data_IF_346016433682
#
_entry.id   IF_346016433682
#
_cell.length_a   1.000
_cell.length_b   1.000
_cell.length_c   1.000
_cell.angle_alpha   90.00
_cell.angle_beta   90.00
_cell.angle_gamma   90.00
#
_symmetry.space_group_name_H-M   'P 1'
#
loop_
_entity.id
_entity.type
_entity.pdbx_description
1 polymer ?
#
# COMPACT_ATOMS: atom_id res chain seq x y z
N UNK A 1 28.37 23.04 51.62
CA UNK A 1 27.78 24.69 52.01
C UNK A 1 26.71 24.86 50.75
N UNK A 2 26.14 26.22 50.77
CA UNK A 2 25.30 26.33 49.67
C UNK A 2 25.86 26.38 48.03
N UNK A 3 26.81 26.92 48.18
CA UNK A 3 27.93 26.53 47.21
C UNK A 3 28.08 25.25 46.20
N UNK A 4 28.50 24.23 46.96
CA UNK A 4 28.44 22.74 46.19
C UNK A 4 26.77 22.25 45.69
N UNK A 5 25.81 22.86 46.52
CA UNK A 5 24.49 22.43 45.90
C UNK A 5 23.91 23.00 44.59
N UNK A 6 23.91 24.25 44.99
CA UNK A 6 24.64 24.81 43.18
C UNK A 6 24.98 24.20 42.24
N UNK A 7 26.52 23.68 42.11
CA UNK A 7 27.05 23.55 41.36
C UNK A 7 26.62 21.56 40.81
N UNK A 8 26.10 21.19 42.12
CA UNK A 8 25.38 20.12 41.62
C UNK A 8 24.09 19.99 40.88
N UNK A 9 23.28 20.90 41.21
CA UNK A 9 22.07 21.34 40.37
C UNK A 9 22.06 21.51 38.96
N UNK A 10 23.23 22.56 38.72
CA UNK A 10 24.06 22.92 37.66
C UNK A 10 24.13 21.42 37.09
N UNK A 11 25.21 20.78 37.68
CA UNK A 11 25.72 19.67 36.59
C UNK A 11 24.48 18.82 36.25
N UNK A 12 23.54 18.90 36.81
CA UNK A 12 22.24 17.67 36.99
C UNK A 12 21.57 18.16 35.60
N UNK A 13 21.01 19.76 35.77
CA UNK A 13 20.63 19.91 34.67
C UNK A 13 21.20 19.75 33.11
N UNK A 14 22.46 20.48 33.02
CA UNK A 14 23.41 20.32 31.95
C UNK A 14 23.56 18.58 31.48
N UNK A 15 23.48 17.57 32.40
CA UNK A 15 23.47 16.59 31.93
C UNK A 15 22.25 15.72 31.40
N UNK A 16 20.65 16.48 31.48
CA UNK A 16 19.54 16.49 31.06
C UNK A 16 19.73 17.10 29.77
N UNK A 17 20.08 18.36 30.04
CA UNK A 17 19.77 19.01 28.57
C UNK A 17 20.71 18.66 27.32
N UNK A 18 21.88 18.11 27.62
CA UNK A 18 23.05 17.19 26.61
C UNK A 18 22.10 15.91 25.97
N UNK A 19 21.14 15.60 27.35
CA UNK A 19 20.48 14.31 26.76
C UNK A 19 19.39 14.35 25.77
N UNK A 20 18.82 15.34 26.24
CA UNK A 20 17.81 15.85 25.15
C UNK A 20 18.10 16.02 23.41
N UNK A 21 19.59 17.23 23.61
CA UNK A 21 20.12 17.52 22.58
C UNK A 21 20.41 16.35 21.62
N UNK A 22 21.30 14.92 22.04
CA UNK A 22 21.43 13.74 21.52
C UNK A 22 19.91 13.00 20.75
N UNK A 23 18.99 12.68 21.93
CA UNK A 23 17.79 12.10 21.10
C UNK A 23 17.07 13.25 20.78
N UNK A 24 17.26 14.52 20.31
CA UNK A 24 16.59 15.33 19.18
C UNK A 24 17.17 15.00 17.85
N UNK A 25 18.49 15.08 17.77
CA UNK A 25 19.38 14.87 16.84
C UNK A 25 19.12 13.37 16.17
N UNK A 26 18.77 12.27 17.34
CA UNK A 26 18.34 10.89 16.95
C UNK A 26 16.98 10.84 15.94
N UNK A 27 16.08 11.90 16.62
CA UNK A 27 14.57 11.73 15.93
C UNK A 27 15.05 12.41 14.69
N UNK A 28 15.77 13.32 14.45
CA UNK A 28 15.80 14.19 13.68
C UNK A 28 16.32 13.17 12.05
N UNK A 29 17.48 12.70 12.33
CA UNK A 29 17.74 11.74 11.26
C UNK A 29 16.71 10.54 11.18
N UNK A 30 15.88 9.69 12.49
CA UNK A 30 14.82 9.50 11.89
C UNK A 30 13.89 9.67 10.94
N UNK A 31 13.39 10.93 11.42
CA UNK A 31 12.84 11.54 10.53
C UNK A 31 13.13 11.46 9.12
N UNK A 32 14.44 12.34 8.86
CA UNK A 32 15.11 12.10 7.53
C UNK A 32 15.05 10.79 6.67
N UNK A 33 15.20 9.77 7.19
CA UNK A 33 15.31 8.73 7.13
C UNK A 33 14.02 8.35 6.38
N UNK A 34 12.75 8.26 7.23
CA UNK A 34 11.55 8.24 6.88
C UNK A 34 10.64 9.04 5.98
N UNK A 35 11.46 10.13 6.04
CA UNK A 35 10.90 11.20 4.77
C UNK A 35 11.21 10.22 3.32
N UNK A 36 12.74 10.18 3.20
CA UNK A 36 13.09 9.15 2.14
C UNK A 36 12.22 8.03 1.18
N UNK A 37 12.17 7.24 2.43
CA UNK A 37 11.67 5.94 2.17
C UNK A 37 10.43 6.47 1.91
N UNK A 38 8.87 6.62 2.21
CA UNK A 38 7.75 7.39 1.99
C UNK A 38 8.12 7.78 0.54
N UNK A 39 8.74 8.43 0.28
CA UNK A 39 9.11 9.19 -1.44
C UNK A 39 9.52 7.52 -1.89
N UNK A 40 10.45 7.36 -1.75
CA UNK A 40 10.53 6.01 -2.49
C UNK A 40 8.84 5.14 -2.76
N UNK A 41 8.49 4.82 -1.70
CA UNK A 41 7.25 4.06 -1.84
C UNK A 41 5.87 5.13 -2.35
N UNK A 42 6.42 6.02 -2.25
CA UNK A 42 5.19 7.02 -3.31
C UNK A 42 5.65 6.75 -4.53
N UNK A 43 6.93 6.88 -5.30
CA UNK A 43 7.23 6.69 -6.51
C UNK A 43 6.84 4.98 -7.12
N UNK A 44 7.45 4.26 -6.13
CA UNK A 44 7.16 2.62 -6.55
C UNK A 44 4.93 2.06 -6.57
N UNK A 45 4.95 3.10 -5.55
CA UNK A 45 2.94 3.20 -5.97
C UNK A 45 2.37 3.28 -7.18
N UNK A 46 2.96 4.92 -7.70
CA UNK A 46 2.60 5.14 -8.63
C UNK A 46 3.03 4.23 -10.66
N UNK A 47 4.49 3.98 -10.24
CA UNK A 47 4.48 3.14 -10.84
C UNK A 47 3.48 2.02 -11.14
N UNK A 48 3.37 1.74 -10.25
CA UNK A 48 2.48 0.24 -10.02
C UNK A 48 1.18 0.48 -9.98
N UNK A 49 0.33 1.85 -10.07
CA UNK A 49 -1.09 2.06 -10.62
C UNK A 49 -0.64 2.03 -11.96
N UNK A 50 0.12 2.84 -13.12
CA UNK A 50 0.58 2.92 -14.10
C UNK A 50 0.63 1.71 -14.76
N UNK A 51 0.79 0.70 -14.24
CA UNK A 51 1.21 -1.06 -14.43
C UNK A 51 0.01 -1.46 -14.30
N UNK A 52 -1.08 -0.46 -13.31
CA UNK A 52 -2.30 -1.47 -13.41
C UNK A 52 -3.49 -0.78 -14.29
N UNK A 53 -2.98 0.12 -15.06
CA UNK A 53 -3.91 0.91 -15.67
C UNK A 53 -4.84 -0.10 -16.79
N UNK A 54 -5.85 -0.19 -16.61
CA UNK A 54 -6.56 -1.48 -17.86
C UNK A 54 -6.01 -0.52 -19.14
N UNK A 55 -6.05 -2.13 -19.93
CA UNK A 55 -5.40 -1.50 -21.60
C UNK A 55 -6.57 -1.43 -22.33
N UNK A 56 -6.63 -0.65 -23.50
CA UNK A 56 -7.78 -0.33 -24.33
C UNK A 56 -8.96 -1.25 -24.92
N UNK A 57 -8.21 -2.49 -24.82
CA UNK A 57 -9.13 -3.38 -24.98
C UNK A 57 -9.69 -4.53 -24.25
N UNK A 58 -9.22 -4.08 -23.00
CA UNK A 58 -9.54 -4.79 -21.70
C UNK A 58 -11.25 -4.87 -21.87
N UNK A 59 -12.07 -6.27 -21.38
CA UNK A 59 -13.39 -6.24 -20.64
C UNK A 59 -13.43 -5.52 -19.58
N UNK A 60 -14.70 -4.95 -19.78
CA UNK A 60 -15.49 -4.59 -18.55
C UNK A 60 -15.39 -5.87 -17.53
N UNK A 61 -15.66 -6.60 -17.07
CA UNK A 61 -15.74 -8.26 -16.88
C UNK A 61 -14.37 -8.19 -16.18
N UNK A 62 -13.07 -7.89 -16.42
CA UNK A 62 -12.51 -7.92 -15.73
C UNK A 62 -11.33 -6.88 -15.28
N UNK A 63 -12.07 -5.51 -15.21
CA UNK A 63 -12.11 -4.85 -14.55
C UNK A 63 -11.79 -4.62 -12.88
N UNK A 64 -10.67 -4.58 -12.25
CA UNK A 64 -10.93 -4.57 -10.68
C UNK A 64 -10.60 -6.33 -10.51
N UNK A 65 -10.19 -7.03 -11.08
CA UNK A 65 -9.20 -8.27 -10.86
C UNK A 65 -7.81 -7.91 -10.31
N UNK A 66 -7.88 -8.18 -9.28
CA UNK A 66 -6.02 -8.17 -8.56
C UNK A 66 -5.67 -9.32 -8.42
N UNK A 67 -6.41 -10.46 -8.39
CA UNK A 67 -5.61 -12.19 -7.96
C UNK A 67 -6.16 -13.19 -9.38
N UNK A 68 -5.28 -14.04 -9.50
CA UNK A 68 -5.66 -15.27 -10.09
C UNK A 68 -6.91 -15.66 -9.47
N UNK A 69 -7.23 -16.01 -8.15
CA UNK A 69 -8.52 -16.92 -7.81
C UNK A 69 -9.85 -15.81 -8.63
N UNK A 70 -9.47 -14.52 -8.31
CA UNK A 70 -10.93 -13.75 -8.56
C UNK A 70 -10.62 -14.03 -10.15
N UNK A 71 -9.92 -14.08 -10.92
CA UNK A 71 -9.58 -14.56 -12.27
C UNK A 71 -9.80 -15.52 -12.98
N UNK A 72 -9.81 -16.70 -12.00
CA UNK A 72 -10.40 -17.98 -12.73
C UNK A 72 -11.97 -18.04 -12.07
N UNK A 73 -12.13 -17.16 -11.14
CA UNK A 73 -13.45 -17.55 -10.80
C UNK A 73 -14.39 -16.76 -11.57
N UNK A 74 -13.81 -15.69 -12.50
CA UNK A 74 -14.87 -15.09 -13.30
C UNK A 74 -14.61 -15.79 -14.85
N UNK A 75 -13.64 -16.70 -14.71
CA UNK A 75 -13.31 -17.17 -16.04
C UNK A 75 -14.79 -18.35 -16.06
N UNK A 76 -14.83 -18.75 -14.98
CA UNK A 76 -15.91 -20.01 -13.96
C UNK A 76 -17.68 -19.60 -14.89
N UNK A 77 -17.75 -18.52 -14.35
CA UNK A 77 -18.90 -17.56 -14.43
C UNK A 77 -19.26 -17.66 -15.86
N UNK A 78 -18.29 -16.82 -16.94
CA UNK A 78 -18.30 -16.87 -17.83
C UNK A 78 -18.57 -17.90 -18.74
N UNK A 79 -17.55 -18.69 -18.59
CA UNK A 79 -18.42 -20.41 -19.23
C UNK A 79 -19.45 -20.67 -18.68
N UNK A 80 -19.90 -20.70 -17.61
CA UNK A 80 -21.12 -21.09 -17.50
C UNK A 80 -22.16 -20.57 -18.18
N UNK A 81 -22.32 -19.07 -18.78
CA UNK A 81 -22.66 -17.95 -19.14
C UNK A 81 -22.91 -18.83 -21.10
N UNK A 82 -21.77 -18.83 -21.15
CA UNK A 82 -21.85 -19.53 -23.10
C UNK A 82 -22.30 -20.61 -22.75
N UNK A 83 -22.14 -21.65 -22.10
CA UNK A 83 -22.92 -22.91 -21.89
C UNK A 83 -24.49 -23.17 -21.67
N UNK A 84 -24.85 -22.02 -21.29
CA UNK A 84 -26.61 -21.87 -20.91
C UNK A 84 -26.92 -21.17 -22.00
N UNK A 85 -26.08 -19.83 -22.71
CA UNK A 85 -26.81 -19.47 -23.96
C UNK A 85 -26.60 -20.63 -25.40
N UNK A 86 -25.49 -21.18 -25.49
CA UNK A 86 -25.63 -22.51 -26.26
C UNK A 86 -26.87 -23.25 -26.45
N UNK A 87 -27.52 -23.90 -25.29
CA UNK A 87 -28.26 -24.61 -24.88
C UNK A 87 -29.53 -23.93 -24.84
N UNK A 88 -30.03 -22.84 -24.77
CA UNK A 88 -30.66 -21.68 -25.28
C UNK A 88 -31.23 -21.90 -26.36
N UNK A 89 -30.21 -21.36 -27.11
CA UNK A 89 -30.09 -21.30 -29.01
C UNK A 89 -30.36 -23.09 -29.44
N UNK A 90 -30.29 -23.99 -28.76
CA UNK A 90 -30.08 -25.17 -29.46
C UNK A 90 -31.79 -25.45 -29.09
N UNK A 91 -32.17 -25.26 -27.98
CA UNK A 91 -33.49 -25.71 -27.87
C UNK A 91 -34.58 -24.90 -28.28
N UNK A 92 -34.18 -23.51 -28.94
CA UNK A 92 -35.04 -22.93 -29.58
C UNK A 92 -35.17 -23.31 -31.10
N UNK A 93 -34.48 -24.03 -31.74
CA UNK A 93 -33.69 -24.38 -32.90
C UNK A 93 -34.57 -25.42 -33.31
N UNK A 94 -34.23 -26.03 -32.17
CA UNK A 94 -35.33 -27.42 -31.93
C UNK A 94 -36.49 -27.06 -31.83
N UNK A 95 -37.40 -26.29 -31.24
CA UNK A 95 -38.52 -25.77 -31.23
C UNK A 95 -39.64 -25.17 -32.59
N UNK A 96 -38.42 -24.84 -33.30
CA UNK A 96 -38.93 -24.09 -34.63
C UNK A 96 -39.46 -25.18 -36.07
#
# INVERSE_FOLDING_TARGET
TKVENAFSDYRHKHKVQVGLITELGQKTAEIASLTEEKKKLQEELGALQVSMTPVEDEPEAAHGLTTRAELVEKIRVLGQDVLDGVKFGFDNAVDQ
#
